data_IF_550441672941
#
_entry.id   IF_550441672941
#
_cell.length_a   1.000
_cell.length_b   1.000
_cell.length_c   1.000
_cell.angle_alpha   90.00
_cell.angle_beta   90.00
_cell.angle_gamma   90.00
#
_symmetry.space_group_name_H-M   'P 1'
#
loop_
_entity.id
_entity.type
_entity.pdbx_description
1 polymer ?
#
# COMPACT_ATOMS: atom_id res chain seq x y z
N UNK A 1 60.00 -27.91 14.40
CA UNK A 1 58.94 -27.51 13.39
C UNK A 1 59.04 -25.84 13.78
N UNK A 2 59.04 -24.94 12.85
CA UNK A 2 58.77 -23.23 13.29
C UNK A 2 57.36 -23.46 13.08
N UNK A 3 57.69 -23.04 14.67
CA UNK A 3 56.07 -22.57 15.58
C UNK A 3 55.73 -21.38 14.48
N UNK A 4 54.30 -22.17 13.71
CA UNK A 4 53.65 -21.27 12.97
C UNK A 4 52.51 -19.87 13.88
N UNK A 5 53.00 -18.64 13.02
CA UNK A 5 52.12 -17.25 13.79
C UNK A 5 50.66 -17.38 13.35
N UNK A 6 49.64 -17.41 14.51
CA UNK A 6 48.34 -17.78 14.10
C UNK A 6 47.87 -16.06 13.84
N UNK A 7 46.74 -15.79 12.88
CA UNK A 7 46.51 -14.71 11.74
C UNK A 7 45.42 -14.05 12.90
N UNK A 8 45.32 -13.39 12.52
CA UNK A 8 44.99 -11.60 13.48
C UNK A 8 43.51 -11.07 12.74
N UNK A 9 42.72 -10.06 12.91
CA UNK A 9 41.38 -9.92 12.49
C UNK A 9 41.77 -9.49 11.31
N UNK A 10 42.72 -8.14 10.97
CA UNK A 10 42.48 -7.60 10.00
C UNK A 10 43.01 -8.47 8.89
N UNK A 11 43.96 -9.68 9.14
CA UNK A 11 44.42 -10.21 7.83
C UNK A 11 43.10 -11.05 7.56
N UNK A 12 42.46 -11.69 8.45
CA UNK A 12 41.25 -12.62 7.90
C UNK A 12 40.03 -12.26 7.32
N UNK A 13 39.59 -11.09 8.19
CA UNK A 13 38.76 -9.61 7.21
C UNK A 13 39.46 -10.17 5.87
N UNK A 14 40.67 -9.38 5.28
CA UNK A 14 40.63 -9.47 4.14
C UNK A 14 40.85 -10.38 3.01
N UNK A 15 41.10 -11.78 4.30
CA UNK A 15 40.70 -13.44 3.08
C UNK A 15 39.22 -13.27 2.89
N UNK A 16 38.20 -12.86 3.75
CA UNK A 16 36.97 -12.85 3.69
C UNK A 16 36.43 -12.23 2.99
N UNK A 17 36.99 -10.54 2.93
CA UNK A 17 36.44 -9.75 1.90
C UNK A 17 36.84 -10.47 0.30
N UNK A 18 38.00 -11.01 0.07
CA UNK A 18 38.18 -11.65 -0.92
C UNK A 18 37.13 -12.59 -1.75
N UNK A 19 36.89 -13.70 -0.85
CA UNK A 19 35.91 -14.75 -0.71
C UNK A 19 34.56 -14.63 -1.06
N UNK A 20 34.47 -12.98 -0.43
CA UNK A 20 33.15 -12.86 -0.60
C UNK A 20 32.61 -11.84 -1.87
N UNK A 21 34.00 -10.95 -2.09
CA UNK A 21 33.92 -10.46 -3.69
C UNK A 21 33.72 -11.73 -4.61
N UNK A 22 34.88 -12.50 -4.44
CA UNK A 22 34.58 -13.22 -5.77
C UNK A 22 33.35 -14.27 -5.89
N UNK A 23 32.84 -14.69 -4.81
CA UNK A 23 31.19 -15.20 -4.85
C UNK A 23 29.95 -14.32 -5.18
N UNK A 24 30.34 -13.02 -4.86
CA UNK A 24 29.55 -12.00 -5.55
C UNK A 24 29.46 -11.82 -6.75
N UNK A 25 30.17 -11.82 -7.35
CA UNK A 25 30.43 -11.14 -8.69
C UNK A 25 29.67 -11.74 -9.86
N UNK A 26 28.93 -12.97 -9.53
CA UNK A 26 27.63 -13.51 -10.80
C UNK A 26 26.65 -12.84 -10.41
N UNK A 27 26.06 -12.58 -9.10
CA UNK A 27 25.30 -11.83 -8.65
C UNK A 27 25.00 -10.29 -9.17
N UNK A 28 26.46 -9.32 -9.36
CA UNK A 28 26.18 -7.97 -9.74
C UNK A 28 26.49 -8.77 -11.60
N UNK A 29 27.28 -9.53 -11.74
CA UNK A 29 27.06 -9.52 -13.29
C UNK A 29 25.05 -9.80 -13.72
N UNK A 30 24.12 -10.20 -12.85
CA UNK A 30 23.00 -10.47 -13.14
C UNK A 30 22.09 -9.42 -12.98
N UNK A 31 22.75 -8.31 -11.96
CA UNK A 31 21.84 -7.15 -11.97
C UNK A 31 22.29 -6.38 -12.60
N UNK A 32 23.54 -6.20 -13.38
CA UNK A 32 23.41 -5.28 -14.41
C UNK A 32 22.87 -6.24 -15.71
N UNK A 33 22.31 -7.08 -16.48
CA UNK A 33 21.63 -7.22 -17.13
C UNK A 33 19.99 -7.19 -17.10
N UNK A 34 19.64 -7.36 -15.78
CA UNK A 34 18.33 -6.67 -15.35
C UNK A 34 17.88 -5.22 -15.65
N UNK A 35 18.93 -4.69 -15.49
CA UNK A 35 18.91 -2.73 -15.33
C UNK A 35 19.14 -2.85 -16.99
N UNK A 36 19.42 -3.54 -17.55
CA UNK A 36 19.24 -3.06 -19.20
C UNK A 36 18.05 -3.29 -20.08
N UNK A 37 17.29 -4.25 -18.89
CA UNK A 37 16.17 -3.92 -19.77
C UNK A 37 15.25 -3.16 -19.67
N UNK A 38 14.36 -2.42 -20.29
CA UNK A 38 13.48 -1.46 -20.88
C UNK A 38 12.06 -1.95 -20.27
N UNK A 39 11.48 -2.98 -20.42
CA UNK A 39 10.04 -3.38 -19.87
C UNK A 39 10.17 -4.01 -18.20
N UNK A 40 8.92 -4.12 -18.10
CA UNK A 40 8.58 -4.52 -16.52
C UNK A 40 8.86 -5.65 -16.50
N UNK A 41 8.09 -6.73 -17.56
CA UNK A 41 8.19 -8.11 -17.91
C UNK A 41 9.38 -8.75 -17.87
N UNK A 42 10.57 -8.05 -18.54
CA UNK A 42 12.19 -8.59 -18.48
C UNK A 42 12.64 -8.42 -17.27
N UNK A 43 12.59 -7.49 -16.79
CA UNK A 43 12.57 -6.78 -15.13
C UNK A 43 12.08 -7.75 -14.32
N UNK A 44 11.17 -8.31 -14.22
CA UNK A 44 10.21 -8.82 -13.31
C UNK A 44 11.62 -10.68 -13.44
N UNK A 45 11.44 -11.56 -14.60
CA UNK A 45 11.97 -12.22 -14.67
C UNK A 45 13.80 -12.21 -14.46
N UNK A 46 14.17 -10.96 -14.85
CA UNK A 46 15.37 -10.73 -14.39
C UNK A 46 15.54 -10.69 -12.73
N UNK A 47 14.75 -10.18 -11.83
CA UNK A 47 14.62 -10.60 -9.99
C UNK A 47 14.68 -11.78 -9.85
N UNK A 48 13.28 -12.57 -10.45
CA UNK A 48 13.55 -14.13 -10.16
C UNK A 48 14.70 -14.73 -10.25
N UNK A 49 15.25 -14.54 -11.67
CA UNK A 49 17.14 -14.75 -11.93
C UNK A 49 17.80 -14.36 -10.63
N UNK A 50 17.69 -13.32 -10.20
CA UNK A 50 18.41 -12.94 -9.28
C UNK A 50 18.23 -13.92 -8.03
N UNK A 51 17.40 -14.23 -7.59
CA UNK A 51 16.45 -14.62 -6.53
C UNK A 51 17.40 -16.84 -6.26
N UNK A 52 16.89 -17.15 -7.75
CA UNK A 52 17.39 -17.97 -8.01
C UNK A 52 19.08 -18.35 -7.83
N UNK A 53 19.58 -17.42 -8.18
CA UNK A 53 21.37 -17.00 -8.28
C UNK A 53 21.82 -16.99 -7.07
N UNK A 54 21.38 -16.34 -5.97
CA UNK A 54 21.37 -15.62 -4.67
C UNK A 54 21.48 -16.90 -4.39
N UNK A 55 20.07 -17.65 -3.78
CA UNK A 55 20.33 -19.17 -3.27
C UNK A 55 21.16 -20.15 -4.10
N UNK A 56 21.37 -20.25 -5.57
CA UNK A 56 22.98 -21.24 -5.77
C UNK A 56 23.71 -20.98 -5.20
N UNK A 57 24.08 -19.47 -5.13
CA UNK A 57 25.53 -18.78 -4.36
C UNK A 57 26.05 -19.31 -2.90
N UNK A 58 24.54 -19.30 -2.42
CA UNK A 58 25.03 -19.27 -0.97
C UNK A 58 24.98 -21.12 -0.80
N UNK A 59 24.20 -21.53 -1.22
CA UNK A 59 24.37 -23.12 -1.49
C UNK A 59 26.12 -23.62 -2.05
N UNK A 60 26.60 -22.97 -3.36
CA UNK A 60 27.65 -23.14 -3.95
C UNK A 60 28.36 -22.75 -2.73
N UNK A 61 28.42 -21.44 -2.39
CA UNK A 61 29.21 -21.28 -1.78
C UNK A 61 29.72 -22.03 -0.31
N UNK A 62 28.88 -22.59 0.76
CA UNK A 62 29.04 -23.92 1.80
C UNK A 62 30.15 -25.03 1.16
N UNK A 63 29.61 -25.34 -0.32
CA UNK A 63 30.58 -26.88 -0.75
C UNK A 63 31.87 -26.12 -1.27
N UNK A 64 32.12 -24.78 -1.71
CA UNK A 64 33.36 -24.42 -2.34
C UNK A 64 33.95 -24.15 -0.95
N UNK A 65 33.42 -23.51 0.54
CA UNK A 65 34.30 -23.21 1.62
C UNK A 65 34.74 -24.60 1.70
N UNK A 66 33.93 -25.93 1.93
CA UNK A 66 34.33 -27.43 2.44
C UNK A 66 35.39 -27.79 1.28
N UNK A 67 35.14 -28.00 -0.19
CA UNK A 67 36.29 -28.33 -0.90
C UNK A 67 37.71 -27.52 -0.94
N UNK A 68 37.45 -26.37 -1.13
CA UNK A 68 38.76 -25.38 -1.13
C UNK A 68 39.58 -25.76 0.83
N UNK A 69 38.96 -25.99 1.59
CA UNK A 69 39.54 -25.89 3.20
C UNK A 69 39.81 -27.50 2.98
N UNK A 70 39.35 -28.12 2.64
CA UNK A 70 39.66 -30.08 2.70
C UNK A 70 41.02 -30.24 2.01
N UNK A 71 41.39 -29.87 0.36
CA UNK A 71 42.02 -29.80 -0.57
C UNK A 71 43.13 -29.12 -0.46
N UNK A 72 43.40 -27.95 -0.03
CA UNK A 72 44.30 -26.65 0.21
C UNK A 72 44.74 -26.35 1.65
N UNK A 73 43.55 -26.76 2.65
CA UNK A 73 43.83 -26.04 4.00
C UNK A 73 43.50 -24.54 4.15
N UNK A 74 42.41 -24.11 3.06
CA UNK A 74 42.01 -22.76 3.56
C UNK A 74 40.92 -22.60 2.14
N UNK A 75 40.07 -21.20 2.56
CA UNK A 75 39.10 -20.85 0.84
C UNK A 75 40.28 -20.24 0.08
N UNK A 76 39.69 -20.11 -0.84
CA UNK A 76 40.56 -18.85 -1.70
C UNK A 76 41.43 -17.81 -1.18
N UNK A 77 40.10 -17.14 -0.77
CA UNK A 77 40.42 -15.75 -0.23
C UNK A 77 41.79 -15.75 1.21
N UNK A 78 41.55 -17.02 1.92
CA UNK A 78 42.65 -17.46 3.14
C UNK A 78 43.48 -17.81 1.66
N UNK A 79 43.77 -18.60 0.95
CA UNK A 79 44.88 -18.65 -0.23
C UNK A 79 45.38 -17.54 0.01
N UNK A 80 45.41 -16.82 -0.85
CA UNK A 80 45.46 -15.55 -1.73
C UNK A 80 46.02 -14.38 -0.63
N UNK A 81 45.91 -14.55 0.33
CA UNK A 81 46.16 -14.02 1.76
C UNK A 81 47.26 -14.69 2.15
N UNK A 82 47.77 -16.37 1.76
CA UNK A 82 48.91 -16.79 2.40
C UNK A 82 48.35 -17.44 3.71
N UNK A 83 47.27 -17.51 4.42
CA UNK A 83 46.81 -17.97 5.17
C UNK A 83 46.26 -19.81 4.83
N UNK A 84 46.48 -20.77 6.38
CA UNK A 84 45.69 -22.00 6.00
C UNK A 84 45.34 -22.19 7.15
N UNK A 85 44.31 -23.06 7.20
CA UNK A 85 43.28 -23.55 8.42
C UNK A 85 43.74 -24.54 9.06
N UNK A 86 44.27 -24.72 10.08
CA UNK A 86 45.05 -26.36 10.46
C UNK A 86 44.52 -26.34 12.16
N UNK A 87 44.82 -28.20 12.39
CA UNK A 87 44.26 -27.90 13.91
C UNK A 87 45.91 -27.33 14.99
N UNK A 88 45.00 -27.09 16.11
CA UNK A 88 46.38 -26.09 16.81
C UNK A 88 47.98 -27.07 16.97
N UNK A 89 47.98 -28.37 16.75
CA UNK A 89 48.95 -29.56 16.73
C UNK A 89 49.64 -29.16 14.94
N UNK A 90 49.30 -27.71 14.15
CA UNK A 90 49.73 -28.04 13.13
C UNK A 90 49.31 -28.89 11.78
N UNK A 91 48.52 -29.83 12.09
CA UNK A 91 48.31 -30.93 10.97
C UNK A 91 46.93 -30.05 10.58
N UNK A 92 46.70 -30.98 9.29
CA UNK A 92 45.27 -30.53 8.37
C UNK A 92 43.83 -30.91 9.45
N UNK A 93 43.06 -30.77 9.15
CA UNK A 93 41.90 -30.63 9.54
C UNK A 93 41.06 -32.08 9.16
N UNK A 94 40.92 -32.91 9.54
CA UNK A 94 39.42 -34.35 8.68
C UNK A 94 38.38 -33.57 8.29
N UNK A 95 37.84 -34.48 7.69
CA UNK A 95 36.75 -34.02 6.71
C UNK A 95 35.51 -33.49 7.57
N UNK A 96 35.37 -34.27 8.21
CA UNK A 96 34.27 -33.90 9.30
C UNK A 96 34.16 -32.47 9.86
N UNK A 97 35.59 -32.32 11.07
CA UNK A 97 35.48 -31.15 11.25
C UNK A 97 35.29 -30.15 10.09
N UNK A 98 35.99 -30.10 8.76
CA UNK A 98 35.92 -29.10 8.03
C UNK A 98 34.05 -29.00 7.81
N UNK A 99 33.79 -30.18 7.39
CA UNK A 99 32.28 -30.08 7.04
C UNK A 99 31.79 -29.14 8.28
N UNK A 100 31.55 -29.62 9.39
CA UNK A 100 31.03 -28.93 10.49
C UNK A 100 31.14 -27.33 10.67
N UNK A 101 32.43 -27.11 10.23
CA UNK A 101 33.18 -25.83 10.31
C UNK A 101 32.49 -25.10 9.54
N UNK A 102 32.30 -25.21 8.85
CA UNK A 102 31.99 -24.62 7.36
C UNK A 102 29.92 -24.57 7.15
N UNK A 103 29.45 -25.83 7.65
CA UNK A 103 28.08 -25.63 7.27
C UNK A 103 27.52 -25.02 8.92
N UNK A 104 27.89 -24.96 9.69
CA UNK A 104 27.10 -24.83 10.72
C UNK A 104 28.12 -23.67 11.70
N UNK A 105 29.38 -24.00 12.07
CA UNK A 105 29.80 -23.16 13.13
C UNK A 105 30.10 -21.85 12.87
N UNK A 106 30.27 -21.45 11.24
CA UNK A 106 30.32 -20.52 10.57
C UNK A 106 29.17 -19.78 11.25
N UNK A 107 27.60 -20.26 10.65
CA UNK A 107 26.66 -19.70 10.91
C UNK A 107 26.37 -19.13 12.46
N UNK A 108 26.56 -19.95 13.13
CA UNK A 108 26.56 -19.51 14.82
C UNK A 108 27.77 -18.12 15.06
N UNK A 109 28.60 -18.30 14.65
CA UNK A 109 29.37 -16.92 14.06
C UNK A 109 28.81 -15.82 13.76
N UNK A 110 27.77 -15.78 13.14
CA UNK A 110 26.74 -14.97 11.99
C UNK A 110 25.58 -14.63 12.82
N UNK A 111 25.40 -15.57 14.33
CA UNK A 111 24.06 -15.43 14.60
C UNK A 111 24.05 -14.21 15.34
N UNK A 112 24.91 -13.60 15.99
CA UNK A 112 24.47 -12.32 16.52
C UNK A 112 25.50 -11.21 15.73
N UNK A 113 25.14 -11.15 14.45
CA UNK A 113 25.63 -9.67 14.15
C UNK A 113 27.62 -9.75 13.92
N UNK A 114 27.46 -11.24 13.43
CA UNK A 114 29.42 -11.03 13.34
C UNK A 114 30.25 -10.69 14.48
N UNK A 115 29.68 -11.06 15.85
CA UNK A 115 30.44 -10.79 17.36
C UNK A 115 31.44 -12.30 17.48
N UNK A 116 31.18 -13.06 16.92
CA UNK A 116 31.68 -14.42 16.73
C UNK A 116 32.97 -14.54 16.25
N UNK A 117 32.84 -13.70 15.39
CA UNK A 117 34.54 -13.46 14.62
C UNK A 117 35.19 -11.83 15.47
N UNK A 118 34.66 -11.18 16.36
CA UNK A 118 35.42 -10.42 17.10
C UNK A 118 36.03 -10.77 18.52
N UNK A 119 35.84 -12.20 18.36
CA UNK A 119 36.69 -12.93 19.19
C UNK A 119 38.01 -13.07 19.19
N UNK A 120 38.37 -12.90 18.09
CA UNK A 120 39.77 -12.93 17.71
C UNK A 120 40.62 -12.02 18.47
N UNK A 121 40.04 -10.88 18.79
CA UNK A 121 41.28 -9.91 19.25
C UNK A 121 41.15 -10.11 20.62
N UNK A 122 40.24 -10.39 20.99
CA UNK A 122 40.63 -11.14 23.23
C UNK A 122 41.52 -12.85 23.01
N UNK A 123 41.04 -13.38 22.50
CA UNK A 123 41.60 -14.51 21.92
C UNK A 123 43.14 -14.77 22.37
N UNK A 124 43.72 -15.10 22.90
CA UNK A 124 45.16 -15.57 22.85
C UNK A 124 46.12 -16.31 21.32
N UNK A 125 45.20 -17.37 21.13
CA UNK A 125 45.11 -18.16 19.89
C UNK A 125 44.57 -17.11 18.81
N UNK A 126 44.12 -15.86 18.53
CA UNK A 126 43.42 -15.69 17.94
C UNK A 126 42.17 -16.61 17.11
N UNK A 127 41.67 -17.24 18.07
CA UNK A 127 40.75 -18.01 17.37
C UNK A 127 39.16 -17.26 16.89
N UNK A 128 38.37 -17.50 16.51
CA UNK A 128 36.97 -17.37 16.38
C UNK A 128 36.28 -18.42 17.52
N UNK A 129 34.70 -17.70 16.83
CA UNK A 129 34.11 -18.77 17.53
C UNK A 129 34.11 -20.32 16.58
N UNK A 130 33.79 -19.86 15.49
CA UNK A 130 34.13 -21.08 14.48
C UNK A 130 35.35 -21.89 13.98
N UNK A 131 36.44 -20.85 14.89
CA UNK A 131 37.26 -22.28 15.11
C UNK A 131 37.64 -22.93 16.80
N UNK A 132 36.69 -22.41 17.35
CA UNK A 132 36.88 -23.20 18.80
C UNK A 132 35.96 -24.49 18.52
N UNK A 133 34.82 -24.26 17.92
CA UNK A 133 34.49 -25.34 18.22
C UNK A 133 34.82 -26.65 17.87
N UNK A 134 35.83 -26.61 16.65
CA UNK A 134 36.62 -27.83 16.11
C UNK A 134 37.73 -27.83 16.33
N UNK A 135 38.68 -27.18 17.20
CA UNK A 135 39.99 -26.87 17.49
C UNK A 135 40.76 -26.56 16.63
N UNK A 136 40.79 -25.95 15.87
CA UNK A 136 41.18 -25.45 14.71
C UNK A 136 41.70 -23.82 15.02
N UNK A 137 42.44 -23.92 14.08
CA UNK A 137 43.05 -22.02 13.93
C UNK A 137 43.56 -21.73 12.77
N UNK A 138 43.94 -20.47 12.34
CA UNK A 138 43.90 -20.07 11.07
C UNK A 138 45.60 -19.10 11.25
N UNK A 139 46.74 -19.80 10.41
CA UNK A 139 47.74 -19.93 10.89
C UNK A 139 48.44 -18.94 9.52
N UNK A 140 49.45 -18.06 9.41
CA UNK A 140 50.30 -17.25 8.38
C UNK A 140 51.33 -18.47 7.81
N UNK A 141 51.16 -19.13 6.45
CA UNK A 141 52.34 -19.93 6.04
C UNK A 141 52.89 -19.39 5.18
N UNK A 142 52.46 -18.34 4.12
CA UNK A 142 53.04 -17.86 2.85
C UNK A 142 52.92 -16.20 3.30
N UNK A 143 53.61 -15.12 2.55
CA UNK A 143 54.15 -13.73 2.75
C UNK A 143 52.91 -13.18 1.50
N UNK A 144 51.95 -13.54 1.55
CA UNK A 144 50.76 -13.25 0.20
C UNK A 144 49.95 -11.87 0.25
N UNK A 145 50.13 -11.34 1.24
CA UNK A 145 49.34 -9.87 1.61
C UNK A 145 49.31 -8.89 0.47
N UNK A 146 50.09 -8.58 -0.28
CA UNK A 146 49.97 -8.07 -1.40
C UNK A 146 49.10 -8.89 -2.35
N UNK A 147 49.25 -9.20 -2.37
CA UNK A 147 48.29 -10.45 -3.70
C UNK A 147 46.80 -10.52 -3.51
N UNK A 148 46.64 -10.47 -1.98
CA UNK A 148 45.24 -10.82 -1.36
C UNK A 148 44.80 -8.76 -1.66
N UNK A 149 45.66 -7.89 -1.30
CA UNK A 149 45.15 -6.92 -1.57
C UNK A 149 45.16 -5.88 -2.85
N UNK A 150 45.77 -6.28 -3.87
CA UNK A 150 45.74 -6.35 -5.70
C UNK A 150 44.00 -6.81 -5.90
N UNK A 151 43.93 -8.05 -5.40
CA UNK A 151 42.91 -9.20 -6.07
C UNK A 151 41.81 -8.17 -5.50
N UNK A 152 41.58 -7.95 -4.09
CA UNK A 152 40.49 -7.37 -3.57
C UNK A 152 39.89 -5.94 -4.23
N UNK A 153 41.16 -5.20 -4.26
CA UNK A 153 40.91 -3.65 -5.01
C UNK A 153 40.44 -3.91 -6.52
N UNK A 154 41.10 -4.72 -7.44
CA UNK A 154 40.16 -5.26 -8.36
C UNK A 154 38.51 -6.03 -9.17
N UNK A 155 38.55 -6.56 -7.67
CA UNK A 155 37.62 -7.12 -7.35
C UNK A 155 36.48 -6.03 -7.05
N UNK A 156 36.77 -5.25 -6.38
CA UNK A 156 35.74 -3.81 -5.95
C UNK A 156 35.81 -3.01 -6.99
N UNK A 157 36.90 -2.70 -7.97
CA UNK A 157 36.88 -1.70 -9.05
C UNK A 157 35.76 -2.55 -10.02
N UNK A 158 35.43 -3.48 -10.06
CA UNK A 158 34.47 -4.62 -11.00
C UNK A 158 33.28 -4.03 -10.34
N UNK A 159 33.32 -4.54 -9.22
CA UNK A 159 31.95 -4.27 -8.37
C UNK A 159 30.96 -2.72 -8.43
N UNK A 160 32.54 -1.98 -8.07
CA UNK A 160 31.96 -0.36 -8.59
C UNK A 160 31.07 0.02 -9.82
N UNK A 161 31.95 -0.88 -11.03
CA UNK A 161 31.59 -0.62 -12.18
C UNK A 161 30.27 -1.10 -12.37
N UNK A 162 29.79 -2.22 -12.14
CA UNK A 162 28.83 -2.94 -12.05
C UNK A 162 27.27 -2.33 -11.68
N UNK A 163 28.01 -1.68 -10.16
CA UNK A 163 27.47 -1.15 -9.21
C UNK A 163 26.24 0.36 -10.26
N UNK A 164 27.95 1.00 -10.41
CA UNK A 164 27.51 2.29 -10.74
C UNK A 164 26.60 2.00 -12.69
N UNK A 165 27.52 1.81 -13.41
CA UNK A 165 26.61 1.63 -14.51
C UNK A 165 24.81 0.81 -14.40
N UNK A 166 24.35 -0.82 -12.95
CA UNK A 166 22.86 -0.91 -12.97
C UNK A 166 22.37 0.56 -12.40
N UNK A 167 23.02 1.62 -11.98
CA UNK A 167 22.19 2.55 -11.13
C UNK A 167 22.13 3.67 -12.11
N UNK A 168 22.95 3.65 -12.97
CA UNK A 168 22.57 4.68 -13.85
C UNK A 168 21.80 4.32 -15.18
N UNK A 169 21.38 2.77 -15.56
CA UNK A 169 20.65 2.52 -16.51
C UNK A 169 19.27 2.47 -15.71
N UNK A 170 19.28 2.05 -14.41
CA UNK A 170 17.65 2.12 -13.60
C UNK A 170 17.31 3.41 -13.29
N UNK A 171 18.14 4.64 -13.27
CA UNK A 171 17.78 6.13 -13.30
C UNK A 171 16.80 6.43 -14.74
N UNK A 172 17.74 5.49 -15.36
CA UNK A 172 16.97 6.46 -16.99
C UNK A 172 16.33 5.36 -17.84
N UNK A 173 15.87 4.38 -16.61
CA UNK A 173 15.04 3.54 -17.20
C UNK A 173 13.71 3.61 -17.96
N UNK A 174 12.90 3.60 -19.01
CA UNK A 174 11.72 3.58 -19.82
C UNK A 174 10.72 2.90 -18.54
N UNK A 175 10.56 1.88 -18.23
CA UNK A 175 9.94 1.31 -17.31
C UNK A 175 9.54 2.30 -16.20
N UNK A 176 10.21 3.08 -15.58
CA UNK A 176 10.40 3.89 -14.36
C UNK A 176 9.29 4.79 -15.03
N UNK A 177 8.87 5.27 -15.71
CA UNK A 177 8.14 6.57 -16.33
C UNK A 177 6.87 5.01 -16.62
N UNK A 178 6.79 4.26 -16.58
CA UNK A 178 5.55 3.28 -17.23
C UNK A 178 4.88 3.32 -15.69
N UNK A 179 5.94 2.91 -14.75
CA UNK A 179 5.41 3.03 -13.32
C UNK A 179 5.11 4.50 -12.52
N UNK A 180 5.43 5.20 -12.76
CA UNK A 180 5.03 6.55 -12.72
C UNK A 180 3.81 6.84 -12.94
N UNK A 181 3.71 6.36 -14.95
CA UNK A 181 2.24 6.88 -14.81
C UNK A 181 1.05 6.12 -14.88
N UNK A 182 1.63 4.97 -14.17
CA UNK A 182 0.51 3.92 -14.11
C UNK A 182 0.09 4.48 -12.40
N UNK A 183 0.82 4.88 -11.56
CA UNK A 183 0.70 5.38 -9.85
C UNK A 183 -0.29 6.74 -10.67
N UNK A 184 0.06 7.66 -11.18
CA UNK A 184 -0.56 8.67 -11.61
C UNK A 184 -1.59 8.50 -11.95
N UNK A 185 -2.22 7.55 -12.74
CA UNK A 185 -3.36 7.33 -13.29
C UNK A 185 -4.05 6.53 -12.43
N UNK A 186 -3.62 5.72 -11.64
CA UNK A 186 -4.23 4.95 -10.67
C UNK A 186 -5.09 6.05 -9.37
N UNK A 187 -3.65 7.25 -9.15
CA UNK A 187 -4.23 8.09 -7.98
C UNK A 187 -5.34 9.08 -9.07
N UNK A 188 -5.26 9.26 -10.17
CA UNK A 188 -6.20 10.44 -10.92
C UNK A 188 -7.49 9.62 -11.23
N UNK A 189 -7.90 8.11 -11.32
CA UNK A 189 -8.70 7.02 -11.02
C UNK A 189 -9.82 7.14 -9.49
N UNK A 190 -8.94 7.70 -8.86
CA UNK A 190 -9.46 7.88 -7.50
C UNK A 190 -10.02 9.49 -7.01
N UNK A 191 -9.32 10.50 -8.18
CA UNK A 191 -10.11 11.72 -8.15
C UNK A 191 -11.19 11.79 -8.61
N UNK A 192 -11.95 11.98 -7.69
CA UNK A 192 -13.93 12.68 -8.22
C UNK A 192 -13.61 13.71 -9.22
N UNK A 193 -14.72 13.49 -10.34
CA UNK A 193 -14.29 13.89 -11.43
C UNK A 193 -14.35 15.49 -11.19
N UNK A 194 -13.07 16.01 -12.21
CA UNK A 194 -13.29 17.48 -11.65
C UNK A 194 -14.10 18.87 -12.31
N UNK A 195 -14.88 19.12 -11.87
CA UNK A 195 -15.49 20.20 -12.05
C UNK A 195 -14.72 21.64 -12.80
N UNK A 196 -15.29 22.00 -13.45
CA UNK A 196 -14.69 23.44 -14.79
C UNK A 196 -14.37 24.51 -13.73
N UNK A 197 -12.72 24.83 -13.92
CA UNK A 197 -12.53 26.31 -12.92
C UNK A 197 -13.32 27.06 -13.17
N UNK A 198 -13.60 27.35 -14.00
CA UNK A 198 -15.32 28.55 -14.32
C UNK A 198 -16.47 27.80 -13.47
N UNK A 199 -16.56 26.62 -13.30
CA UNK A 199 -17.91 26.55 -12.54
C UNK A 199 -17.58 26.91 -11.11
N UNK A 200 -16.36 26.73 -10.91
CA UNK A 200 -15.49 26.71 -9.13
C UNK A 200 -15.90 28.61 -8.58
N UNK A 201 -14.90 29.25 -9.72
CA UNK A 201 -15.03 30.51 -9.37
C UNK A 201 -16.60 31.17 -9.43
N UNK A 202 -17.57 30.73 -10.24
CA UNK A 202 -18.63 31.12 -10.49
C UNK A 202 -19.44 30.59 -9.13
N UNK A 203 -18.77 29.40 -8.13
CA UNK A 203 -19.38 29.12 -7.16
C UNK A 203 -19.34 30.18 -6.09
N UNK A 204 -17.89 30.31 -5.47
CA UNK A 204 -17.10 32.07 -4.75
C UNK A 204 -18.20 32.83 -4.90
N UNK A 205 -18.61 33.31 -5.75
CA UNK A 205 -19.02 34.69 -6.60
C UNK A 205 -21.00 34.32 -5.77
N UNK A 206 -21.69 33.50 -5.60
CA UNK A 206 -22.95 32.73 -5.32
C UNK A 206 -22.48 32.49 -3.62
N UNK A 207 -21.85 31.95 -3.68
CA UNK A 207 -21.38 31.51 -2.19
C UNK A 207 -21.16 32.87 -1.24
N UNK A 208 -20.43 34.55 -1.58
CA UNK A 208 -20.64 35.82 -1.38
C UNK A 208 -22.16 36.06 -1.39
N UNK A 209 -22.66 36.06 -2.34
CA UNK A 209 -23.78 36.78 -2.67
C UNK A 209 -24.66 36.24 -1.69
N UNK A 210 -24.96 35.29 -1.32
CA UNK A 210 -25.59 34.56 -0.18
C UNK A 210 -25.39 34.46 0.97
N UNK A 211 -24.10 34.97 1.36
CA UNK A 211 -23.73 35.79 2.82
C UNK A 211 -24.01 36.92 3.00
N UNK A 212 -23.69 37.48 1.83
CA UNK A 212 -24.67 39.09 1.79
C UNK A 212 -26.07 38.89 1.86
N UNK A 213 -26.56 37.91 1.70
CA UNK A 213 -27.90 38.28 1.85
C UNK A 213 -28.60 38.73 0.35
N UNK A 214 -28.07 38.57 -0.62
CA UNK A 214 -28.70 38.92 -1.63
C UNK A 214 -29.39 37.80 -2.79
N UNK A 215 -30.15 37.65 -2.48
CA UNK A 215 -30.71 35.87 -2.68
C UNK A 215 -31.18 36.01 -4.28
N UNK A 216 -31.26 37.04 -5.11
CA UNK A 216 -32.07 37.19 -6.33
C UNK A 216 -30.44 37.59 -7.03
N UNK A 217 -29.62 38.04 -6.43
CA UNK A 217 -28.64 38.02 -6.92
C UNK A 217 -27.52 36.55 -7.55
N UNK A 218 -27.71 36.25 -6.15
CA UNK A 218 -27.62 34.60 -5.99
C UNK A 218 -27.78 33.47 -7.03
N UNK A 219 -28.77 33.57 -6.86
CA UNK A 219 -30.16 32.93 -7.96
C UNK A 219 -29.59 32.95 -9.24
N UNK A 220 -29.54 34.38 -9.60
CA UNK A 220 -29.00 34.65 -11.50
C UNK A 220 -27.62 33.97 -11.06
N UNK A 221 -26.84 34.00 -10.81
CA UNK A 221 -25.50 33.96 -10.62
C UNK A 221 -25.26 31.91 -10.78
N UNK A 222 -26.35 31.66 -10.20
CA UNK A 222 -26.34 30.52 -9.99
C UNK A 222 -27.31 29.20 -11.62
N UNK A 223 -28.16 30.21 -11.73
CA UNK A 223 -28.42 30.06 -13.51
C UNK A 223 -27.64 30.23 -14.46
N UNK A 224 -26.74 31.04 -14.22
CA UNK A 224 -25.60 31.43 -15.03
C UNK A 224 -25.00 30.11 -14.98
N UNK A 225 -24.67 29.45 -13.97
CA UNK A 225 -23.98 28.52 -13.86
C UNK A 225 -24.28 27.04 -15.13
N UNK A 226 -25.66 27.56 -14.52
CA UNK A 226 -26.99 26.18 -14.68
C UNK A 226 -26.36 26.17 -16.54
N UNK A 227 -27.21 27.79 -16.97
CA UNK A 227 -27.01 27.52 -18.33
C UNK A 227 -25.85 27.36 -19.04
N UNK A 228 -23.82 27.77 -18.77
CA UNK A 228 -23.34 27.41 -19.14
C UNK A 228 -22.67 26.07 -18.35
N UNK A 229 -23.39 25.21 -18.20
CA UNK A 229 -22.87 23.29 -17.71
C UNK A 229 -22.98 22.75 -18.85
N UNK A 230 -21.65 22.14 -18.72
CA UNK A 230 -21.40 21.16 -20.11
C UNK A 230 -21.35 19.76 -19.67
N UNK A 231 -21.47 19.45 -18.80
CA UNK A 231 -21.09 18.51 -18.32
C UNK A 231 -22.15 18.09 -17.30
N UNK A 232 -23.31 16.88 -16.96
CA UNK A 232 -23.68 16.34 -16.43
C UNK A 232 -23.58 16.65 -14.83
N UNK A 233 -21.95 16.82 -14.54
CA UNK A 233 -21.65 16.84 -13.20
C UNK A 233 -22.10 18.67 -12.73
N UNK A 234 -21.50 19.08 -13.90
CA UNK A 234 -21.53 20.85 -13.89
C UNK A 234 -23.10 21.15 -13.13
N UNK A 235 -24.11 20.57 -14.16
CA UNK A 235 -25.26 20.81 -13.97
C UNK A 235 -26.18 20.49 -12.49
N UNK A 236 -25.42 18.93 -12.03
CA UNK A 236 -25.45 18.35 -10.69
C UNK A 236 -25.29 19.55 -9.90
N UNK A 237 -24.16 20.68 -9.66
CA UNK A 237 -23.34 21.52 -8.88
C UNK A 237 -24.17 22.88 -9.16
N UNK A 238 -24.90 23.09 -10.11
CA UNK A 238 -25.30 24.10 -10.19
C UNK A 238 -27.00 24.00 -9.28
N UNK A 239 -27.63 22.85 -9.99
CA UNK A 239 -29.15 23.05 -8.90
C UNK A 239 -28.42 22.50 -7.55
N UNK A 240 -27.75 22.43 -7.59
CA UNK A 240 -27.23 21.88 -5.76
C UNK A 240 -27.18 23.35 -4.88
N UNK A 241 -26.23 24.19 -6.10
CA UNK A 241 -26.35 25.29 -5.63
C UNK A 241 -27.56 26.34 -5.21
N UNK A 242 -28.00 26.10 -6.56
CA UNK A 242 -29.88 26.81 -6.22
C UNK A 242 -30.67 25.64 -5.23
N UNK A 243 -30.64 24.50 -5.02
CA UNK A 243 -31.01 24.06 -3.32
C UNK A 243 -30.46 24.89 -2.46
N UNK A 244 -29.07 25.62 -2.62
CA UNK A 244 -28.78 25.90 -1.37
C UNK A 244 -28.96 27.19 -0.47
N UNK A 245 -29.18 27.74 -2.29
CA UNK A 245 -30.13 29.08 -1.93
C UNK A 245 -31.33 29.42 -1.29
N UNK A 246 -32.06 28.72 -2.01
CA UNK A 246 -33.51 28.64 -1.39
C UNK A 246 -33.44 28.06 -0.15
N UNK A 247 -32.80 26.93 0.37
CA UNK A 247 -32.54 26.48 2.20
C UNK A 247 -32.16 27.90 3.22
N UNK A 248 -31.02 28.39 2.47
CA UNK A 248 -30.47 29.84 3.55
C UNK A 248 -31.89 30.85 2.71
N UNK A 249 -32.31 30.71 2.42
CA UNK A 249 -33.68 31.70 2.32
C UNK A 249 -34.92 31.23 2.77
N UNK A 250 -34.96 30.28 3.81
CA UNK A 250 -35.96 29.81 4.59
C UNK A 250 -36.95 28.85 3.39
N UNK A 251 -36.65 28.72 2.20
CA UNK A 251 -37.52 27.99 1.29
C UNK A 251 -37.75 26.59 0.97
N UNK A 252 -37.83 25.55 2.11
CA UNK A 252 -37.29 24.13 1.84
C UNK A 252 -38.08 23.54 1.08
N UNK A 253 -39.53 24.21 0.42
CA UNK A 253 -39.61 23.53 -0.65
C UNK A 253 -39.43 23.36 -1.95
N UNK A 254 -38.87 24.55 -2.23
CA UNK A 254 -37.68 24.79 -3.61
C UNK A 254 -36.41 24.57 -3.68
N UNK A 255 -35.90 24.42 -2.50
CA UNK A 255 -34.59 23.83 -1.93
C UNK A 255 -34.96 22.03 -2.03
N UNK A 256 -35.62 21.19 -1.48
CA UNK A 256 -35.38 20.32 -1.54
C UNK A 256 -36.18 20.06 -3.32
N UNK A 257 -36.61 20.36 -3.96
CA UNK A 257 -36.65 20.48 -5.19
C UNK A 257 -35.58 20.15 -6.31
N UNK A 258 -34.62 21.27 -5.92
CA UNK A 258 -33.61 21.61 -6.74
C UNK A 258 -32.75 20.59 -6.21
N UNK A 259 -32.75 20.45 -5.30
CA UNK A 259 -31.27 18.76 -4.66
C UNK A 259 -32.10 17.70 -5.20
N UNK A 260 -33.50 17.62 -5.58
CA UNK A 260 -33.69 16.26 -6.52
C UNK A 260 -33.36 16.47 -8.31
N UNK A 261 -33.48 17.35 -8.36
CA UNK A 261 -33.02 17.98 -9.90
C UNK A 261 -31.32 17.52 -9.99
N UNK A 262 -30.54 17.83 -8.76
CA UNK A 262 -29.62 17.60 -8.76
C UNK A 262 -28.80 16.48 -8.96
N UNK A 263 -29.67 15.39 -8.08
CA UNK A 263 -29.63 13.89 -8.18
C UNK A 263 -30.09 13.14 -9.00
N UNK A 264 -30.47 14.11 -9.92
CA UNK A 264 -31.08 13.18 -11.02
C UNK A 264 -29.45 13.40 -12.54
N UNK A 265 -28.82 14.29 -12.35
CA UNK A 265 -28.15 14.13 -13.13
C UNK A 265 -26.48 13.73 -12.28
N UNK A 266 -26.28 13.72 -10.88
CA UNK A 266 -25.09 12.79 -10.25
C UNK A 266 -25.77 12.82 -8.47
N UNK A 267 -25.66 11.71 -8.49
CA UNK A 267 -25.76 10.83 -7.14
C UNK A 267 -24.35 10.87 -6.11
N UNK A 268 -23.60 12.03 -6.34
CA UNK A 268 -21.84 11.48 -6.13
C UNK A 268 -21.83 12.76 -5.24
N UNK A 269 -22.86 13.70 -4.91
CA UNK A 269 -22.97 15.27 -4.80
C UNK A 269 -23.08 14.70 -2.74
N UNK A 270 -22.51 14.58 -2.03
CA UNK A 270 -22.34 14.63 -0.60
C UNK A 270 -23.01 15.64 0.15
N UNK A 271 -23.06 17.15 -0.47
CA UNK A 271 -23.40 18.43 -0.32
C UNK A 271 -25.07 18.33 -0.28
N UNK A 272 -25.31 17.93 -1.41
CA UNK A 272 -26.59 17.51 -1.60
C UNK A 272 -27.41 16.93 -1.11
N UNK A 273 -27.24 15.45 -0.45
CA UNK A 273 -27.64 14.68 0.24
C UNK A 273 -27.84 15.57 1.83
N UNK A 274 -26.57 16.23 2.46
CA UNK A 274 -26.40 16.82 3.56
C UNK A 274 -27.53 18.15 3.94
N UNK A 275 -27.48 18.48 2.89
CA UNK A 275 -29.10 19.91 2.10
C UNK A 275 -30.30 19.07 2.78
N UNK A 276 -30.81 17.83 1.84
CA UNK A 276 -32.00 17.25 1.74
C UNK A 276 -31.67 16.52 3.66
N UNK A 277 -30.68 16.23 4.02
CA UNK A 277 -31.06 15.44 5.75
C UNK A 277 -31.45 17.16 6.54
N UNK A 278 -30.93 18.10 5.98
CA UNK A 278 -31.35 19.04 7.07
C UNK A 278 -32.98 19.58 6.91
N UNK A 279 -33.20 19.23 5.40
CA UNK A 279 -34.78 19.41 5.17
C UNK A 279 -35.63 18.64 6.04
N UNK A 280 -35.24 17.35 5.64
CA UNK A 280 -35.90 16.01 6.47
C UNK A 280 -35.62 16.37 7.92
N UNK A 281 -34.83 16.95 8.88
CA UNK A 281 -34.53 17.36 10.17
C UNK A 281 -35.66 18.06 10.48
N UNK A 282 -35.95 19.35 9.60
CA UNK A 282 -37.11 20.42 9.19
C UNK A 282 -38.76 19.62 9.49
N UNK A 283 -38.84 18.77 8.85
CA UNK A 283 -39.87 17.92 8.55
C UNK A 283 -40.21 17.12 9.96
N UNK A 284 -39.34 17.12 10.92
CA UNK A 284 -39.11 15.98 12.20
C UNK A 284 -39.42 14.61 11.53
N UNK A 285 -38.87 14.28 10.08
CA UNK A 285 -38.30 13.16 9.16
C UNK A 285 -36.99 12.11 9.59
N UNK A 286 -36.66 12.33 11.01
CA UNK A 286 -35.08 12.06 11.31
C UNK A 286 -34.98 10.19 10.36
N UNK A 287 -35.93 9.26 10.39
CA UNK A 287 -35.07 8.10 9.59
C UNK A 287 -34.91 9.03 8.35
N UNK A 288 -35.42 9.57 8.01
CA UNK A 288 -35.16 9.80 6.06
C UNK A 288 -34.23 10.54 6.58
N UNK A 289 -33.70 11.63 7.35
CA UNK A 289 -32.50 12.75 7.84
C UNK A 289 -31.12 11.67 7.31
N UNK A 290 -31.51 10.49 8.49
CA UNK A 290 -30.20 9.54 8.83
C UNK A 290 -30.00 8.83 7.15
N UNK A 291 -30.64 8.35 6.57
CA UNK A 291 -30.58 7.63 5.36
C UNK A 291 -29.70 8.82 4.68
N UNK A 292 -30.31 9.73 4.30
CA UNK A 292 -29.04 10.87 3.38
C UNK A 292 -28.28 11.26 3.83
N UNK A 293 -28.01 11.63 5.08
CA UNK A 293 -26.62 11.67 5.83
C UNK A 293 -25.62 10.99 5.75
N UNK A 294 -25.94 9.41 6.01
CA UNK A 294 -25.08 7.94 5.59
C UNK A 294 -25.11 8.07 3.92
N UNK A 295 -25.62 8.53 3.21
CA UNK A 295 -25.16 8.77 1.62
C UNK A 295 -23.72 9.51 1.72
N UNK A 296 -24.30 11.05 2.50
CA UNK A 296 -23.27 11.88 2.43
C UNK A 296 -22.32 11.07 2.56
N UNK A 297 -21.65 10.46 4.04
CA UNK A 297 -20.84 9.41 4.28
C UNK A 297 -20.31 8.72 3.46
N UNK A 298 -20.80 8.07 3.48
CA UNK A 298 -20.69 6.66 1.77
C UNK A 298 -20.03 7.31 0.76
N UNK A 299 -20.60 8.66 0.16
CA UNK A 299 -19.69 9.52 -1.11
C UNK A 299 -18.19 9.98 -0.74
N UNK A 300 -18.27 10.14 0.86
CA UNK A 300 -16.98 11.12 1.38
C UNK A 300 -17.43 10.90 2.76
N UNK A 301 -16.03 9.59 2.91
CA UNK A 301 -15.82 9.34 4.52
C UNK A 301 -15.42 10.30 5.60
N UNK A 302 -14.35 11.07 4.67
CA UNK A 302 -13.43 12.38 5.32
C UNK A 302 -14.34 13.39 6.00
N UNK A 303 -15.69 13.83 6.17
CA UNK A 303 -16.14 15.09 6.12
C UNK A 303 -16.27 14.76 7.47
N UNK A 304 -15.93 15.44 8.17
CA UNK A 304 -16.34 15.39 9.99
C UNK A 304 -17.91 16.37 10.18
N UNK A 305 -18.10 17.15 9.22
CA UNK A 305 -19.57 17.97 9.42
C UNK A 305 -20.58 16.74 8.75
N UNK A 306 -20.38 15.57 8.34
CA UNK A 306 -21.06 14.50 7.79
C UNK A 306 -21.19 13.89 9.04
N UNK A 307 -20.51 13.34 9.70
CA UNK A 307 -20.55 12.47 11.48
C UNK A 307 -21.39 13.35 12.29
N UNK A 308 -20.79 14.86 12.44
CA UNK A 308 -21.50 15.58 13.29
C UNK A 308 -23.05 16.02 12.87
N UNK A 309 -23.70 16.20 11.72
CA UNK A 309 -25.08 15.94 11.41
C UNK A 309 -25.26 14.63 11.75
N UNK A 310 -24.97 13.14 11.88
CA UNK A 310 -25.29 12.25 11.66
C UNK A 310 -25.44 12.36 13.74
N UNK A 311 -24.68 13.02 14.09
CA UNK A 311 -24.92 12.84 15.77
C UNK A 311 -25.99 13.82 16.32
N UNK A 312 -26.50 14.25 15.34
CA UNK A 312 -27.08 15.90 15.95
C UNK A 312 -28.43 15.09 15.11
N UNK A 313 -28.54 14.07 14.33
CA UNK A 313 -29.58 13.47 13.78
C UNK A 313 -30.23 12.53 14.37
N UNK A 314 -28.99 11.68 15.46
CA UNK A 314 -29.27 10.70 16.25
C UNK A 314 -29.56 10.88 17.39
N UNK A 315 -29.02 12.43 17.95
CA UNK A 315 -30.03 12.84 19.30
C UNK A 315 -31.36 13.41 19.21
N UNK A 316 -31.44 13.93 18.04
CA UNK A 316 -33.14 14.04 18.10
C UNK A 316 -34.22 12.94 17.60
N UNK A 317 -33.57 11.82 17.31
CA UNK A 317 -34.48 10.67 17.19
C UNK A 317 -34.62 9.90 18.45
N UNK A 318 -33.35 10.55 19.41
CA UNK A 318 -33.37 9.73 21.12
C UNK A 318 -32.43 8.66 21.23
N UNK A 319 -31.39 8.42 20.34
CA UNK A 319 -30.43 7.73 20.18
C UNK A 319 -29.22 8.41 20.91
N UNK A 320 -29.42 8.76 21.90
CA UNK A 320 -28.43 9.41 22.93
C UNK A 320 -26.58 8.86 22.56
N UNK A 321 -26.43 7.28 22.32
CA UNK A 321 -25.07 6.39 22.40
C UNK A 321 -24.95 7.12 21.00
N UNK A 322 -25.58 6.37 19.94
CA UNK A 322 -24.53 7.17 18.57
C UNK A 322 -24.81 8.12 18.13
N UNK A 323 -25.51 9.01 18.92
CA UNK A 323 -24.99 10.60 18.79
C UNK A 323 -23.88 11.41 19.52
N UNK A 324 -23.66 10.71 20.82
CA UNK A 324 -22.35 10.75 21.36
C UNK A 324 -20.95 10.06 20.15
N UNK A 325 -21.25 8.98 19.93
CA UNK A 325 -20.11 8.44 19.26
C UNK A 325 -19.86 8.91 17.59
N UNK A 326 -20.86 9.51 17.43
CA UNK A 326 -20.76 9.95 15.94
C UNK A 326 -20.14 11.68 15.76
N UNK A 327 -20.48 12.14 17.08
CA UNK A 327 -19.89 13.96 18.01
C UNK A 327 -18.64 13.74 18.06
N UNK A 328 -18.02 12.59 18.66
CA UNK A 328 -16.95 12.03 18.81
C UNK A 328 -16.08 11.65 17.97
N UNK A 329 -16.57 11.35 16.86
CA UNK A 329 -15.57 11.23 15.58
C UNK A 329 -15.71 12.51 14.71
N UNK A 330 -16.85 12.96 14.97
CA UNK A 330 -16.34 14.65 14.07
C UNK A 330 -15.25 15.39 14.59
N UNK A 331 -15.23 15.43 16.05
CA UNK A 331 -14.33 15.62 16.74
C UNK A 331 -13.11 15.06 17.18
N UNK A 332 -12.71 14.22 16.53
CA UNK A 332 -11.25 13.82 16.18
C UNK A 332 -10.77 14.01 14.46
N UNK A 333 -11.77 13.93 13.77
CA UNK A 333 -11.35 14.45 12.00
C UNK A 333 -11.29 16.23 12.65
N UNK A 334 -12.15 17.25 13.04
CA UNK A 334 -11.73 18.68 13.55
C UNK A 334 -11.61 18.78 14.82
N UNK A 335 -10.27 18.50 15.44
CA UNK A 335 -10.27 19.01 16.94
C UNK A 335 -11.04 20.42 17.28
N UNK A 336 -10.11 21.25 16.51
CA UNK A 336 -10.48 22.40 16.73
C UNK A 336 -11.72 23.37 16.56
N UNK A 337 -12.61 22.26 16.10
CA UNK A 337 -14.08 23.07 15.35
C UNK A 337 -14.80 22.89 17.13
N UNK A 338 -15.10 23.70 17.84
CA UNK A 338 -15.22 24.65 18.85
C UNK A 338 -17.04 24.32 19.06
N UNK A 339 -17.80 24.10 17.93
CA UNK A 339 -19.28 23.63 17.67
C UNK A 339 -19.82 22.35 17.83
N UNK A 340 -18.48 21.73 17.61
CA UNK A 340 -18.64 19.76 17.70
C UNK A 340 -18.47 19.59 19.35
N UNK A 341 -17.27 20.63 19.72
CA UNK A 341 -16.95 19.98 21.49
C UNK A 341 -18.42 20.72 22.18
N UNK A 342 -19.04 22.02 21.95
CA UNK A 342 -20.07 22.39 22.80
C UNK A 342 -21.20 21.38 22.54
N UNK A 343 -21.37 21.19 21.45
CA UNK A 343 -23.23 20.13 21.27
C UNK A 343 -22.63 18.78 21.62
N UNK A 344 -21.43 18.14 21.43
CA UNK A 344 -21.08 17.28 22.52
C UNK A 344 -21.39 17.52 23.71
N UNK A 345 -21.46 18.44 24.10
CA UNK A 345 -21.63 18.81 25.98
C UNK A 345 -22.95 18.95 26.12
N UNK A 346 -23.56 19.84 25.49
CA UNK A 346 -25.00 19.20 25.43
C UNK A 346 -25.44 18.14 25.21
N UNK A 347 -25.25 17.03 24.24
CA UNK A 347 -25.73 16.13 23.99
C UNK A 347 -25.87 15.23 25.14
N UNK A 348 -24.65 15.17 25.88
CA UNK A 348 -23.95 14.39 27.25
C UNK A 348 -24.76 14.94 28.49
N UNK A 349 -25.26 16.42 28.31
CA UNK A 349 -26.34 16.40 29.39
C UNK A 349 -27.76 16.75 29.17
N UNK A 350 -27.83 16.21 28.02
CA UNK A 350 -29.62 16.11 27.64
C UNK A 350 -30.38 18.01 27.65
N UNK A 351 -29.64 18.29 27.04
CA UNK A 351 -30.13 19.75 26.39
C UNK A 351 -30.09 19.78 24.90
N UNK A 352 -30.85 20.34 24.73
CA UNK A 352 -31.39 20.56 22.92
C UNK A 352 -29.94 20.84 22.32
N UNK A 353 -29.21 20.11 21.40
CA UNK A 353 -28.12 20.86 20.66
C UNK A 353 -28.43 21.90 19.59
N UNK A 354 -27.75 22.66 19.26
CA UNK A 354 -28.01 23.60 18.18
C UNK A 354 -28.74 23.23 17.01
N UNK A 355 -29.94 23.76 16.50
CA UNK A 355 -30.42 23.43 14.76
C UNK A 355 -29.34 23.57 13.87
N UNK A 356 -29.58 22.40 12.89
CA UNK A 356 -28.72 22.21 12.14
C UNK A 356 -29.31 23.03 10.98
N UNK A 357 -27.97 24.13 11.10
CA UNK A 357 -27.89 25.25 9.76
C UNK A 357 -27.00 25.14 9.10
N UNK A 358 -27.50 25.71 7.77
CA UNK A 358 -26.55 25.60 6.64
C UNK A 358 -24.86 26.35 7.01
N UNK A 359 -23.80 26.12 7.50
CA UNK A 359 -22.74 26.46 7.80
C UNK A 359 -22.23 26.26 6.11
N UNK A 360 -21.09 27.64 6.05
CA UNK A 360 -20.71 27.94 5.00
C UNK A 360 -19.69 26.93 4.33
N UNK A 361 -19.49 25.81 4.86
CA UNK A 361 -18.60 24.65 4.96
C UNK A 361 -19.48 23.72 4.26
N UNK A 362 -21.01 23.27 4.45
CA UNK A 362 -21.97 22.44 3.74
C UNK A 362 -22.17 22.81 2.40
N UNK A 363 -22.00 23.99 1.47
CA UNK A 363 -22.40 24.00 0.28
C UNK A 363 -21.90 23.23 -0.84
N UNK A 364 -21.96 22.93 -2.08
CA UNK A 364 -21.63 22.55 -2.84
C UNK A 364 -20.12 23.14 -3.32
N UNK A 365 -19.31 23.36 -2.37
CA UNK A 365 -17.85 23.89 -3.34
C UNK A 365 -17.42 22.86 -3.86
N UNK A 366 -16.86 22.98 -4.99
CA UNK A 366 -16.15 22.45 -6.20
C UNK A 366 -14.84 21.98 -5.45
N UNK A 367 -14.86 20.28 -5.12
CA UNK A 367 -14.11 20.03 -4.38
C UNK A 367 -12.35 20.18 -4.65
N UNK A 368 -12.09 21.09 -3.43
CA UNK A 368 -10.45 21.66 -3.50
C UNK A 368 -9.77 20.04 -3.07
N UNK A 369 -8.55 19.63 -3.72
CA UNK A 369 -7.96 18.53 -3.18
C UNK A 369 -7.34 18.55 -1.98
N UNK A 370 -7.83 18.23 -1.00
CA UNK A 370 -7.44 18.35 0.49
C UNK A 370 -6.70 16.68 0.70
N UNK A 371 -5.85 16.40 1.14
CA UNK A 371 -4.73 15.19 1.37
C UNK A 371 -5.73 14.33 2.45
N UNK A 372 -5.43 13.06 2.38
CA UNK A 372 -6.13 12.12 2.79
C UNK A 372 -5.21 12.36 4.20
N UNK A 373 -6.13 12.34 5.04
CA UNK A 373 -5.81 11.88 7.07
C UNK A 373 -6.59 10.73 7.20
N UNK A 374 -5.51 9.97 8.32
CA UNK A 374 -6.21 8.49 8.07
C UNK A 374 -7.69 8.38 9.21
N UNK A 375 -8.38 7.35 8.95
CA UNK A 375 -9.29 7.29 9.53
C UNK A 375 -9.05 6.07 10.91
N UNK A 376 -10.01 5.70 11.88
CA UNK A 376 -10.73 4.82 12.11
C UNK A 376 -12.40 4.82 12.17
N UNK A 377 -13.11 3.66 11.78
CA UNK A 377 -14.06 3.16 12.22
C UNK A 377 -13.79 2.03 12.14
N UNK A 378 -14.35 1.29 13.32
CA UNK A 378 -14.68 -0.07 13.37
C UNK A 378 -15.75 -0.94 13.07
N UNK A 379 -15.60 -1.72 11.97
CA UNK A 379 -16.77 -2.09 11.24
C UNK A 379 -17.63 -3.73 12.03
N UNK A 380 -19.09 -4.31 12.38
CA UNK A 380 -19.55 -5.51 13.12
C UNK A 380 -20.15 -5.75 12.13
N UNK A 381 -19.74 -7.01 11.81
CA UNK A 381 -20.54 -8.18 10.82
C UNK A 381 -21.20 -9.05 10.93
N UNK A 382 -22.23 -9.75 10.30
CA UNK A 382 -22.86 -10.76 10.69
C UNK A 382 -22.27 -12.10 10.18
N UNK A 383 -22.78 -13.30 10.71
CA UNK A 383 -22.90 -14.58 10.31
C UNK A 383 -23.42 -14.56 8.62
N UNK A 384 -24.57 -13.92 8.38
CA UNK A 384 -24.34 -13.57 7.01
C UNK A 384 -24.35 -13.22 6.07
N UNK A 385 -23.00 -12.38 6.59
CA UNK A 385 -22.05 -11.52 5.79
C UNK A 385 -21.01 -12.47 5.39
N UNK A 386 -20.25 -13.29 6.54
CA UNK A 386 -19.41 -14.48 6.83
C UNK A 386 -20.08 -15.59 5.19
N UNK A 387 -21.07 -15.37 5.17
CA UNK A 387 -22.00 -16.86 4.25
C UNK A 387 -21.46 -16.20 3.05
N UNK A 388 -21.75 -14.41 2.37
CA UNK A 388 -22.11 -14.08 1.39
C UNK A 388 -20.76 -14.01 1.01
N UNK A 389 -19.70 -13.79 1.59
CA UNK A 389 -17.94 -14.06 1.49
C UNK A 389 -17.48 -14.81 0.87
N UNK A 390 -18.38 -16.32 1.26
CA UNK A 390 -17.60 -17.54 1.21
C UNK A 390 -18.19 -18.26 -0.10
N UNK A 391 -19.30 -17.58 -0.40
CA UNK A 391 -19.79 -17.42 -1.52
C UNK A 391 -19.24 -17.06 -2.47
N UNK A 392 -19.11 -15.64 -2.37
CA UNK A 392 -18.07 -15.05 -3.56
C UNK A 392 -16.98 -15.58 -3.82
N UNK A 393 -16.14 -15.97 -2.39
CA UNK A 393 -14.74 -17.29 -2.57
C UNK A 393 -15.11 -17.96 -3.68
N UNK A 394 -16.21 -18.74 -2.76
CA UNK A 394 -16.18 -20.17 -4.00
C UNK A 394 -16.68 -19.94 -5.41
N UNK A 395 -17.61 -19.27 -5.81
CA UNK A 395 -17.51 -18.57 -7.20
C UNK A 395 -16.39 -17.55 -7.98
N UNK A 396 -15.52 -17.01 -7.43
CA UNK A 396 -14.22 -16.56 -8.22
C UNK A 396 -13.40 -17.91 -8.52
N UNK A 397 -13.26 -18.59 -7.90
CA UNK A 397 -12.17 -19.56 -7.42
C UNK A 397 -13.35 -21.25 -8.70
N UNK A 398 -14.53 -20.93 -8.76
CA UNK A 398 -14.86 -22.31 -9.80
C UNK A 398 -14.75 -21.33 -11.00
N UNK A 399 -15.12 -20.13 -11.19
CA UNK A 399 -15.00 -19.57 -12.69
C UNK A 399 -13.56 -19.38 -13.32
N UNK A 400 -12.72 -19.35 -12.22
CA UNK A 400 -10.97 -19.18 -12.49
C UNK A 400 -10.26 -20.81 -13.11
N UNK A 401 -11.07 -21.67 -12.66
CA UNK A 401 -10.87 -22.87 -13.36
C UNK A 401 -10.97 -23.21 -14.50
N UNK A 402 -12.67 -22.58 -14.72
CA UNK A 402 -13.35 -22.81 -15.91
C UNK A 402 -12.63 -21.78 -17.13
N UNK A 403 -11.82 -20.88 -16.88
CA UNK A 403 -11.14 -19.71 -17.66
C UNK A 403 -10.21 -20.63 -18.30
N UNK A 404 -9.38 -21.44 -17.68
CA UNK A 404 -8.33 -22.27 -18.39
C UNK A 404 -8.82 -22.55 -19.66
N UNK A 405 -9.99 -22.52 -20.16
CA UNK A 405 -10.53 -22.90 -21.66
C UNK A 405 -10.83 -22.11 -22.49
N UNK A 406 -10.49 -21.27 -21.95
CA UNK A 406 -10.49 -19.62 -22.95
C UNK A 406 -9.29 -18.85 -23.38
N UNK A 407 -8.29 -19.28 -22.39
CA UNK A 407 -7.19 -18.58 -22.34
C UNK A 407 -5.71 -19.56 -23.64
N UNK A 408 -5.82 -18.29 -24.55
CA UNK A 408 -5.19 -18.97 -25.43
C UNK A 408 -6.27 -19.35 -26.53
N UNK A 409 -7.37 -19.20 -26.46
CA UNK A 409 -7.96 -19.73 -27.30
C UNK A 409 -8.64 -19.00 -28.20
N UNK A 410 -8.04 -18.91 -29.45
CA UNK A 410 -8.15 -18.19 -30.71
C UNK A 410 -9.93 -17.66 -30.92
N UNK A 411 -10.84 -18.45 -30.85
CA UNK A 411 -12.33 -18.38 -30.97
C UNK A 411 -12.80 -17.12 -30.33
N UNK A 412 -12.19 -16.40 -29.07
CA UNK A 412 -12.72 -15.66 -28.13
C UNK A 412 -12.05 -14.54 -27.95
N UNK A 413 -12.67 -13.43 -27.96
CA UNK A 413 -11.77 -11.80 -27.41
C UNK A 413 -10.60 -12.34 -26.72
N UNK A 414 -9.84 -12.16 -26.83
CA UNK A 414 -8.52 -12.48 -25.64
C UNK A 414 -8.41 -10.90 -24.49
N UNK A 415 -8.75 -10.01 -25.46
CA UNK A 415 -8.98 -8.78 -24.28
C UNK A 415 -9.82 -9.27 -23.41
N UNK A 416 -11.07 -9.41 -23.64
CA UNK A 416 -12.33 -9.57 -23.07
C UNK A 416 -12.01 -10.94 -21.62
N UNK A 417 -11.08 -12.02 -22.54
CA UNK A 417 -10.78 -12.81 -21.61
C UNK A 417 -9.86 -12.63 -20.48
N UNK A 418 -9.02 -11.88 -20.89
CA UNK A 418 -7.83 -11.03 -20.06
C UNK A 418 -8.48 -10.41 -18.84
N UNK A 419 -9.32 -9.48 -19.29
CA UNK A 419 -10.44 -8.80 -18.07
C UNK A 419 -10.91 -9.27 -17.54
N UNK A 420 -11.72 -10.89 -17.64
CA UNK A 420 -12.20 -11.34 -16.95
C UNK A 420 -11.51 -12.55 -16.28
N UNK A 421 -10.57 -12.97 -16.51
CA UNK A 421 -9.64 -13.46 -15.49
C UNK A 421 -8.99 -12.44 -14.43
N UNK A 422 -8.67 -11.34 -14.59
CA UNK A 422 -8.32 -10.48 -13.82
C UNK A 422 -9.24 -10.33 -12.70
N UNK A 423 -10.13 -9.65 -13.52
CA UNK A 423 -11.25 -9.42 -12.30
C UNK A 423 -11.96 -10.76 -11.04
N UNK A 424 -11.89 -11.75 -11.89
CA UNK A 424 -11.80 -12.98 -11.12
C UNK A 424 -11.03 -13.61 -9.68
N UNK A 425 -10.18 -12.94 -10.21
CA UNK A 425 -8.86 -13.18 -9.53
C UNK A 425 -8.42 -12.30 -8.84
N UNK A 426 -9.25 -10.61 -8.95
CA UNK A 426 -9.27 -9.59 -7.91
C UNK A 426 -10.41 -10.04 -6.44
N UNK A 427 -11.33 -10.52 -6.94
CA UNK A 427 -12.42 -11.14 -6.11
C UNK A 427 -12.06 -12.38 -5.21
N UNK A 428 -11.70 -13.32 -6.20
CA UNK A 428 -11.40 -14.03 -4.99
C UNK A 428 -10.05 -13.50 -3.99
N UNK A 429 -9.26 -12.64 -4.14
CA UNK A 429 -8.33 -12.20 -3.11
C UNK A 429 -8.65 -11.49 -1.94
N UNK A 430 -9.72 -11.17 -2.54
CA UNK A 430 -10.19 -10.29 -1.44
C UNK A 430 -11.62 -10.41 -0.63
N UNK A 431 -12.35 -11.54 -1.61
CA UNK A 431 -13.28 -11.96 -0.67
C UNK A 431 -12.82 -13.03 -0.05
N UNK A 432 -12.04 -14.00 -0.28
CA UNK A 432 -11.07 -14.68 0.79
C UNK A 432 -10.41 -14.14 1.65
N UNK A 433 -10.08 -12.78 1.68
CA UNK A 433 -9.67 -12.28 2.87
C UNK A 433 -10.26 -11.66 3.49
N UNK A 434 -11.17 -11.48 3.39
CA UNK A 434 -12.51 -10.66 3.81
C UNK A 434 -12.60 -12.00 4.58
N UNK A 435 -13.37 -13.06 4.10
CA UNK A 435 -14.08 -13.95 4.80
C UNK A 435 -12.94 -14.89 5.76
N UNK A 436 -11.90 -14.96 5.08
CA UNK A 436 -10.38 -15.58 6.60
C UNK A 436 -11.05 -14.84 7.56
N UNK A 437 -10.59 -13.57 7.74
CA UNK A 437 -11.16 -12.17 8.67
C UNK A 437 -11.96 -12.48 9.40
N UNK A 438 -12.99 -12.49 8.71
CA UNK A 438 -14.65 -12.60 9.60
C UNK A 438 -14.48 -13.85 10.06
N UNK A 439 -14.30 -14.94 9.57
CA UNK A 439 -14.51 -16.53 10.02
C UNK A 439 -13.26 -16.06 11.78
N UNK A 440 -12.67 -15.66 11.59
CA UNK A 440 -11.65 -15.47 12.63
C UNK A 440 -12.04 -14.61 13.88
N UNK A 441 -13.33 -13.56 13.69
CA UNK A 441 -13.46 -12.49 14.60
C UNK A 441 -12.73 -11.70 14.42
N UNK A 442 -12.07 -11.42 13.49
CA UNK A 442 -11.05 -10.35 13.15
C UNK A 442 -11.67 -8.87 12.87
N UNK A 443 -11.40 -7.81 13.54
CA UNK A 443 -11.39 -6.54 13.02
C UNK A 443 -11.36 -6.31 11.86
N UNK A 444 -11.81 -5.55 10.51
CA UNK A 444 -11.93 -5.44 9.51
C UNK A 444 -11.27 -3.90 9.41
N UNK A 445 -10.59 -3.65 9.03
CA UNK A 445 -9.80 -2.48 8.39
C UNK A 445 -9.97 -1.63 7.83
N UNK A 446 -9.22 0.06 7.79
CA UNK A 446 -10.27 0.71 6.38
C UNK A 446 -10.01 0.19 5.54
N UNK A 447 -8.36 -0.74 4.94
CA UNK A 447 -8.45 -1.16 3.39
C UNK A 447 -9.62 -2.38 3.68
N UNK A 448 -10.07 -3.02 4.51
CA UNK A 448 -10.75 -4.20 4.03
C UNK A 448 -12.53 -2.90 3.65
N UNK A 449 -12.10 -2.25 4.28
CA UNK A 449 -13.72 -1.38 3.78
C UNK A 449 -14.09 -0.62 2.91
N UNK A 450 -12.52 -0.47 2.43
CA UNK A 450 -12.03 0.35 1.01
C UNK A 450 -12.33 -0.97 0.00
N UNK A 451 -11.91 -2.23 -0.10
CA UNK A 451 -11.67 -3.09 -1.08
C UNK A 451 -13.59 -3.81 -0.65
N UNK A 452 -14.15 -3.82 0.05
CA UNK A 452 -15.29 -4.32 0.06
C UNK A 452 -16.26 -3.09 -0.95
N UNK A 453 -16.13 -1.57 -0.77
CA UNK A 453 -16.62 -0.62 -1.45
C UNK A 453 -16.48 -0.82 -2.61
N UNK A 454 -15.09 -0.70 -3.12
CA UNK A 454 -15.11 -1.06 -4.21
C UNK A 454 -15.26 -2.10 -5.02
N UNK A 455 -15.45 -3.45 -4.58
CA UNK A 455 -16.29 -4.52 -5.08
C UNK A 455 -17.34 -4.13 -5.55
N UNK A 456 -18.40 -3.64 -4.61
CA UNK A 456 -19.70 -3.43 -4.80
C UNK A 456 -19.96 -2.16 -6.08
N UNK A 457 -19.25 -1.58 -6.23
CA UNK A 457 -19.08 -0.24 -7.46
C UNK A 457 -18.85 -1.06 -9.10
N UNK A 458 -17.83 -1.72 -9.01
CA UNK A 458 -17.23 -2.44 -10.01
C UNK A 458 -18.34 -4.01 -10.34
N UNK A 459 -18.69 -4.65 -9.16
CA UNK A 459 -19.30 -6.28 -9.65
C UNK A 459 -20.43 -6.04 -9.92
N UNK A 460 -21.29 -5.17 -10.74
CA UNK A 460 -22.61 -5.35 -11.25
C UNK A 460 -22.17 -4.86 -12.45
N UNK A 461 -21.26 -4.11 -13.32
CA UNK A 461 -21.22 -3.73 -14.72
C UNK A 461 -20.00 -5.37 -14.90
N UNK A 462 -19.48 -5.84 -14.01
CA UNK A 462 -18.41 -7.08 -14.23
C UNK A 462 -19.02 -8.25 -14.22
N UNK A 463 -20.47 -8.68 -13.43
CA UNK A 463 -21.16 -9.85 -14.05
C UNK A 463 -21.82 -9.65 -15.01
N UNK A 464 -22.08 -8.63 -15.79
CA UNK A 464 -22.65 -8.21 -17.20
C UNK A 464 -21.43 -8.96 -18.22
N UNK A 465 -20.36 -8.69 -17.77
CA UNK A 465 -18.95 -8.98 -18.80
C UNK A 465 -18.45 -10.64 -18.64
N UNK A 466 -18.92 -11.12 -17.38
CA UNK A 466 -18.95 -12.34 -16.99
C UNK A 466 -19.95 -13.10 -18.13
N UNK A 467 -21.16 -12.28 -17.93
CA UNK A 467 -22.45 -13.43 -18.39
C UNK A 467 -22.32 -13.09 -19.91
N UNK A 468 -21.45 -12.51 -20.22
CA UNK A 468 -21.65 -12.33 -22.03
C UNK A 468 -20.25 -13.66 -22.73
N UNK A 469 -18.96 -13.48 -21.45
CA UNK A 469 -17.68 -15.03 -21.82
C UNK A 469 -18.77 -16.26 -21.62
N UNK A 470 -18.94 -16.62 -20.88
CA UNK A 470 -20.21 -17.61 -20.14
C UNK A 470 -21.39 -17.20 -20.37
N UNK A 471 -22.20 -17.66 -21.60
CA UNK A 471 -23.27 -17.62 -22.25
C UNK A 471 -23.82 -19.23 -21.34
N UNK A 472 -24.63 -19.33 -20.28
CA UNK A 472 -24.40 -20.30 -19.70
C UNK A 472 -25.68 -21.06 -20.97
N UNK A 473 -25.36 -22.67 -21.38
CA UNK A 473 -27.01 -23.43 -22.00
C UNK A 473 -28.01 -22.90 -21.63
#
# INVERSE_FOLDING_TARGET
>A
MNKLSPAGFPLRLLAYLNDKSLLFLPSATVIFFISKNDTLTSIWQGIIILLIVVIFLFLFGMAYGVFFTYFFGGDLGKLLTGLRVRAQAGEKLPFNKILFRQLLSYRFSWLLFGLGFLSIFKDPNKQAWHDKTVDSNVFKVQPLLPLGLITLLVLLGVHAYFLKTSFDNFLNNPAKQEVLSLAAAYNQSKAAPQVSQQISDQQKIVVELVDSKKFDEALKAAQTMLQNSKTDLEKAYSYGTIGDIYLVQGNPVEAKKSYLESLKYSTKLYPVYSGLSEIAVDEKNYQQAEEYIRKSIDINPDLANSYYRLGIIMFLSKDQTQAVSNLEKAIQMDPNNQLYKSDLAKVKSGEQATPLQTDSASRPVAPQTRAATPAPATLNYTQQDIDDWKALTDFADKNLKDMQIFINNPKYDQTKVQRVNFLLTQMKSIAGRLYNKMQKGEVLTVQDEKDITIFDEDYLEEQKLVKELFPQP
#
